data_IF_630972620393
#
_entry.id   IF_630972620393
#
_cell.length_a   1.000
_cell.length_b   1.000
_cell.length_c   1.000
_cell.angle_alpha   90.00
_cell.angle_beta   90.00
_cell.angle_gamma   90.00
#
_symmetry.space_group_name_H-M   'P 1'
#
loop_
_entity.id
_entity.type
_entity.pdbx_description
1 polymer ?
#
# COMPACT_ATOMS: atom_id res chain seq x y z
N UNK A 1 26.86 3.62 24.07
CA UNK A 1 26.38 4.77 22.92
C UNK A 1 25.47 3.93 21.97
N UNK A 2 26.40 3.17 21.39
CA UNK A 2 25.86 2.41 20.16
C UNK A 2 24.78 2.14 20.28
N UNK A 3 24.14 1.13 21.71
CA UNK A 3 22.65 0.92 21.64
C UNK A 3 21.69 1.49 21.66
N UNK A 4 21.62 2.69 22.13
CA UNK A 4 21.18 3.79 22.09
C UNK A 4 20.51 4.80 21.10
N UNK A 5 21.86 4.87 20.05
CA UNK A 5 21.89 4.73 18.31
C UNK A 5 21.07 3.96 18.02
N UNK A 6 21.43 2.31 17.91
CA UNK A 6 20.51 0.94 17.58
C UNK A 6 19.26 1.25 18.03
N UNK A 7 18.56 1.50 19.13
CA UNK A 7 17.04 1.75 19.64
C UNK A 7 16.46 2.76 19.10
N UNK A 8 17.02 3.56 18.77
CA UNK A 8 16.32 5.13 18.30
C UNK A 8 16.29 4.79 16.75
N UNK A 9 17.41 4.04 15.97
CA UNK A 9 16.79 3.71 15.01
C UNK A 9 15.77 2.69 14.03
N UNK A 10 16.04 1.65 15.65
CA UNK A 10 14.58 0.71 15.08
C UNK A 10 13.31 1.54 15.18
N UNK A 11 13.66 2.75 16.35
CA UNK A 11 11.92 3.18 16.69
C UNK A 11 11.61 4.04 15.71
N UNK A 12 12.32 5.00 14.55
CA UNK A 12 12.14 5.15 13.40
C UNK A 12 11.91 4.21 12.48
N UNK A 13 12.54 2.93 12.95
CA UNK A 13 11.60 2.23 11.61
C UNK A 13 10.17 1.69 11.49
N UNK A 14 10.12 1.38 12.78
CA UNK A 14 8.81 0.96 13.31
C UNK A 14 7.91 1.93 12.96
N UNK A 15 8.07 3.17 13.40
CA UNK A 15 7.39 4.53 13.07
C UNK A 15 6.49 4.88 11.51
N UNK A 16 7.77 4.16 10.60
CA UNK A 16 6.75 4.62 9.33
C UNK A 16 5.84 3.81 9.12
N UNK A 17 5.27 2.66 9.91
CA UNK A 17 4.23 2.12 9.29
C UNK A 17 3.07 2.96 8.76
N UNK A 18 3.11 4.21 8.80
CA UNK A 18 1.93 5.09 8.16
C UNK A 18 1.79 5.20 6.83
N UNK A 19 2.74 5.16 6.34
CA UNK A 19 2.80 4.70 4.64
C UNK A 19 2.85 3.26 4.32
N UNK A 20 2.11 2.48 4.45
CA UNK A 20 2.20 1.00 4.35
C UNK A 20 0.41 1.34 4.12
N UNK A 21 0.30 0.78 2.78
CA UNK A 21 -1.09 0.00 2.76
C UNK A 21 -1.74 -1.16 2.25
N UNK A 22 -2.50 -1.66 1.96
CA UNK A 22 -2.89 -2.78 1.13
C UNK A 22 -2.65 -3.01 -0.06
N UNK A 23 -1.58 -1.95 -0.60
CA UNK A 23 -0.96 -2.11 -2.02
C UNK A 23 0.28 -1.70 -2.03
N UNK A 24 0.93 -1.00 -0.69
CA UNK A 24 2.45 -1.11 -0.53
C UNK A 24 2.68 0.30 -0.16
N UNK A 25 3.65 1.03 -0.43
CA UNK A 25 4.27 2.21 0.15
C UNK A 25 3.25 3.51 -0.92
N UNK A 26 2.64 3.88 0.00
CA UNK A 26 1.93 5.25 -0.39
C UNK A 26 1.39 6.16 0.85
N UNK A 27 1.54 7.62 0.24
CA UNK A 27 1.08 8.94 1.11
C UNK A 27 -0.48 9.08 1.10
N UNK A 28 -0.93 7.91 0.46
CA UNK A 28 -2.72 7.83 0.40
C UNK A 28 -3.18 6.71 0.85
N UNK A 29 -4.51 7.22 1.64
CA UNK A 29 -4.98 6.14 2.72
C UNK A 29 -6.06 5.13 2.24
N UNK A 30 -6.91 5.88 0.62
CA UNK A 30 -7.62 5.47 0.11
C UNK A 30 -7.30 5.22 -1.50
N UNK A 31 -7.64 4.50 -2.41
CA UNK A 31 -7.53 4.02 -3.36
C UNK A 31 -8.14 5.21 -4.20
N UNK A 32 -7.34 5.89 -5.28
CA UNK A 32 -8.20 7.09 -6.33
C UNK A 32 -8.67 5.99 -7.48
N UNK A 33 -9.31 5.04 -7.63
CA UNK A 33 -10.14 3.99 -8.33
C UNK A 33 -11.34 4.68 -8.94
N UNK A 34 -10.95 4.99 -10.09
CA UNK A 34 -12.09 5.72 -10.94
C UNK A 34 -13.26 4.08 -11.40
N UNK A 35 -14.11 4.48 -11.01
CA UNK A 35 -15.05 3.27 -11.13
C UNK A 35 -16.18 4.05 -11.81
N UNK A 36 -16.52 2.97 -13.40
CA UNK A 36 -17.73 3.87 -14.29
C UNK A 36 -18.35 2.69 -15.25
N UNK A 37 -19.39 2.94 -15.66
CA UNK A 37 -20.13 2.37 -16.80
C UNK A 37 -19.73 2.48 -18.62
N UNK A 38 -19.20 1.90 -19.16
CA UNK A 38 -19.49 2.39 -20.48
C UNK A 38 -20.42 2.32 -21.24
N UNK A 39 -20.54 2.42 -22.96
CA UNK A 39 -21.51 2.99 -23.61
C UNK A 39 -22.89 1.59 -23.43
N UNK A 40 -21.68 0.00 -23.47
CA UNK A 40 -22.48 -0.87 -23.13
C UNK A 40 -23.05 -1.22 -22.38
N UNK A 41 -22.82 -0.38 -20.92
CA UNK A 41 -23.46 -0.75 -19.42
C UNK A 41 -22.42 -1.48 -19.02
N UNK A 42 -21.55 -2.14 -19.09
CA UNK A 42 -20.38 -3.03 -18.82
C UNK A 42 -19.50 -1.85 -17.67
N UNK A 43 -19.47 -2.49 -16.41
CA UNK A 43 -19.02 -2.06 -15.64
C UNK A 43 -17.02 -2.19 -15.49
N UNK A 44 -16.67 -0.84 -14.96
CA UNK A 44 -14.80 -0.62 -15.20
C UNK A 44 -14.58 -0.27 -13.93
N UNK A 45 -13.46 -0.66 -13.31
CA UNK A 45 -12.48 -0.28 -12.58
C UNK A 45 -11.50 -0.09 -12.79
N UNK A 46 -10.81 1.22 -12.62
CA UNK A 46 -9.54 1.80 -13.31
C UNK A 46 -8.99 1.98 -12.17
N UNK A 47 -7.79 1.22 -11.31
CA UNK A 47 -7.06 1.59 -10.39
C UNK A 47 -5.08 2.36 -10.50
N UNK A 48 -4.54 3.28 -9.82
CA UNK A 48 -3.37 3.17 -10.50
C UNK A 48 -2.61 2.52 -9.60
N UNK A 49 -1.41 2.15 -10.82
CA UNK A 49 -0.47 0.62 -10.35
C UNK A 49 0.68 1.57 -8.75
N UNK A 50 0.47 0.34 -8.02
CA UNK A 50 1.48 0.46 -6.73
C UNK A 50 2.99 0.38 -7.41
N UNK A 51 3.64 0.22 -6.39
CA UNK A 51 5.51 0.26 -6.94
C UNK A 51 5.33 -1.35 -6.45
N UNK A 52 4.82 -1.86 -5.24
CA UNK A 52 4.66 -3.49 -5.12
C UNK A 52 3.33 -3.42 -4.77
N UNK A 53 3.01 -4.61 -5.49
CA UNK A 53 1.50 -4.93 -5.15
C UNK A 53 2.02 -6.22 -4.62
N UNK A 54 1.11 -6.43 -3.17
CA UNK A 54 1.48 -7.22 -2.41
C UNK A 54 0.22 -7.99 -2.05
N UNK A 55 0.45 -9.02 -2.72
CA UNK A 55 -1.43 -9.90 -2.73
C UNK A 55 -2.07 -10.24 -1.76
N UNK A 56 -3.46 -10.14 -1.56
CA UNK A 56 -3.87 -10.37 -0.05
C UNK A 56 -4.37 -11.25 0.19
N UNK A 57 -3.85 -12.66 -0.58
CA UNK A 57 -4.24 -14.16 -0.36
C UNK A 57 -2.82 -14.56 -0.58
N UNK A 58 -2.12 -15.53 -0.10
CA UNK A 58 -1.13 -16.01 -0.65
C UNK A 58 -1.31 -17.06 -1.34
N UNK A 59 -0.78 -17.29 -2.64
CA UNK A 59 -0.72 -18.12 -3.31
C UNK A 59 -0.58 -19.60 -2.73
N UNK A 60 -2.17 -20.07 -3.15
CA UNK A 60 -2.52 -21.41 -2.09
C UNK A 60 -1.51 -22.76 -2.71
N UNK A 61 -0.51 -23.10 -1.58
CA UNK A 61 0.45 -23.95 -1.73
C UNK A 61 0.28 -25.35 -2.10
#
# INVERSE_FOLDING_TARGET
MLKKVLLLGCVFWFLNGCFVNERGVSNRFYDDCKEYYDASGTYHKECPKNWVDLPLTPDSF
#
